data_IF_317876812548
#
_entry.id   IF_317876812548
#
_cell.length_a   1.000
_cell.length_b   1.000
_cell.length_c   1.000
_cell.angle_alpha   90.00
_cell.angle_beta   90.00
_cell.angle_gamma   90.00
#
_symmetry.space_group_name_H-M   'P 1'
#
loop_
_entity.id
_entity.type
_entity.pdbx_description
1 polymer ?
#
# COMPACT_ATOMS: atom_id res chain seq x y z
N UNK A 1 -7.97 2.96 -13.29
CA UNK A 1 -8.70 2.30 -12.06
C UNK A 1 -8.56 0.64 -11.33
N UNK A 2 -8.76 -0.42 -12.11
CA UNK A 2 -8.35 -1.88 -11.80
C UNK A 2 -6.71 -2.06 -11.68
N UNK A 3 -5.73 -1.56 -12.73
CA UNK A 3 -4.48 -1.75 -12.38
C UNK A 3 -4.19 -1.29 -10.97
N UNK A 4 -4.14 -0.13 -10.92
CA UNK A 4 -3.83 0.82 -9.79
C UNK A 4 -4.33 -0.24 -8.70
N UNK A 5 -5.50 -0.44 -8.42
CA UNK A 5 -6.41 -1.45 -6.97
C UNK A 5 -5.40 -2.72 -6.85
N UNK A 6 -4.73 -3.53 -8.26
CA UNK A 6 -4.00 -4.88 -8.20
C UNK A 6 -3.18 -4.44 -7.78
N UNK A 7 -2.03 -3.23 -8.27
CA UNK A 7 -0.96 -3.00 -8.00
C UNK A 7 -0.82 -2.74 -6.40
N UNK A 8 -2.03 -2.21 -5.78
CA UNK A 8 -1.74 -1.87 -4.15
C UNK A 8 -1.77 -3.01 -3.45
N UNK A 9 -2.52 -4.05 -3.84
CA UNK A 9 -3.01 -5.40 -3.37
C UNK A 9 -1.21 -6.09 -3.42
N UNK A 10 -0.84 -6.36 -4.54
CA UNK A 10 0.57 -6.54 -4.97
C UNK A 10 1.15 -6.45 -4.47
N UNK A 11 1.39 -4.92 -3.91
CA UNK A 11 2.73 -4.11 -2.92
C UNK A 11 2.30 -4.58 -1.62
N UNK A 12 1.08 -4.41 -1.11
CA UNK A 12 0.99 -5.40 0.24
C UNK A 12 1.02 -7.09 0.49
N UNK A 13 1.14 -7.54 -0.52
CA UNK A 13 1.74 -9.15 -0.33
C UNK A 13 3.00 -9.21 -0.67
N UNK A 14 3.48 -8.48 -0.90
CA UNK A 14 5.42 -8.74 -1.30
C UNK A 14 5.83 -8.16 0.28
N UNK A 15 5.10 -7.85 0.79
CA UNK A 15 5.46 -7.75 2.40
C UNK A 15 5.69 -9.11 3.61
N UNK A 16 4.23 -9.74 3.18
CA UNK A 16 4.05 -10.88 3.26
C UNK A 16 4.98 -11.57 2.97
N UNK A 17 4.82 -12.09 1.56
CA UNK A 17 6.11 -13.19 0.95
C UNK A 17 7.49 -12.41 1.20
N UNK A 18 8.13 -11.59 1.95
CA UNK A 18 8.95 -11.15 2.38
C UNK A 18 9.05 -12.08 4.14
N UNK A 19 8.44 -11.80 4.78
CA UNK A 19 8.03 -12.29 6.32
C UNK A 19 7.80 -13.97 6.20
N UNK A 20 6.87 -14.53 5.55
CA UNK A 20 7.20 -15.79 5.04
C UNK A 20 8.25 -16.47 4.50
N UNK A 21 9.63 -16.12 3.26
CA UNK A 21 10.41 -16.26 3.47
C UNK A 21 11.75 -15.65 4.14
N UNK A 22 11.43 -14.87 5.38
CA UNK A 22 12.29 -14.98 6.57
C UNK A 22 11.38 -16.01 8.21
N UNK A 23 11.20 -16.97 7.64
CA UNK A 23 10.00 -17.89 8.79
C UNK A 23 9.57 -17.06 9.86
N UNK A 24 8.85 -15.80 10.12
CA UNK A 24 8.50 -14.67 10.95
C UNK A 24 7.18 -14.43 11.02
N UNK A 25 6.61 -15.68 11.59
CA UNK A 25 5.28 -16.15 11.59
C UNK A 25 4.29 -14.66 12.21
N UNK A 26 4.72 -14.16 13.63
CA UNK A 26 4.65 -12.91 13.95
C UNK A 26 4.11 -11.71 12.77
N UNK A 27 5.20 -11.25 11.92
CA UNK A 27 5.59 -10.36 10.96
C UNK A 27 4.23 -11.13 9.79
N UNK A 28 3.82 -12.64 9.49
CA UNK A 28 2.98 -12.74 8.39
C UNK A 28 2.05 -12.12 9.12
N UNK A 29 1.19 -12.82 10.32
CA UNK A 29 0.11 -12.18 10.69
C UNK A 29 -0.18 -10.55 10.49
N UNK A 30 1.01 -9.42 10.86
CA UNK A 30 1.05 -8.50 10.65
C UNK A 30 0.52 -7.78 9.24
N UNK A 31 1.70 -8.40 8.57
CA UNK A 31 1.22 -8.13 6.93
C UNK A 31 0.17 -8.51 6.41
N UNK A 32 0.02 -9.52 6.94
CA UNK A 32 -1.76 -9.73 6.47
C UNK A 32 -2.70 -8.97 6.62
N UNK A 33 -2.49 -8.42 8.24
CA UNK A 33 -3.81 -7.48 8.68
C UNK A 33 -3.35 -6.03 7.27
N UNK A 34 -2.71 -5.59 7.28
CA UNK A 34 -1.88 -4.62 5.93
C UNK A 34 -2.64 -4.95 4.92
N UNK A 35 -2.66 -6.40 4.59
CA UNK A 35 -3.16 -6.67 2.88
C UNK A 35 -4.59 -6.49 3.05
N UNK A 36 -5.30 -6.80 4.53
CA UNK A 36 -6.85 -6.86 4.84
C UNK A 36 -7.50 -5.24 4.36
N UNK A 37 -6.61 -4.20 5.31
CA UNK A 37 -6.78 -2.98 5.29
C UNK A 37 -6.87 -2.42 4.14
N UNK A 38 -5.69 -2.69 3.22
CA UNK A 38 -5.70 -2.06 1.93
C UNK A 38 -6.91 -2.84 0.90
N UNK A 39 -6.97 -4.12 0.95
CA UNK A 39 -8.28 -4.62 0.45
C UNK A 39 -9.66 -3.94 0.52
N UNK A 40 -9.86 -3.56 2.09
CA UNK A 40 -11.04 -2.65 2.48
C UNK A 40 -10.79 -1.26 1.59
N UNK A 41 -9.87 -0.37 1.61
CA UNK A 41 -9.52 0.59 0.72
C UNK A 41 -9.70 0.59 -0.47
N UNK A 42 -9.57 -0.41 -1.19
CA UNK A 42 -9.55 -1.36 -2.51
C UNK A 42 -11.04 -1.30 -3.02
N UNK A 43 -11.65 -1.65 -1.98
CA UNK A 43 -13.52 -2.41 -1.88
C UNK A 43 -14.64 -0.85 -2.02
N UNK A 44 -13.96 -0.30 -1.12
CA UNK A 44 -14.69 1.53 -0.76
C UNK A 44 -14.69 2.47 -1.94
N UNK A 45 -13.23 2.08 -2.64
CA UNK A 45 -12.77 2.57 -3.69
C UNK A 45 -13.40 2.64 -5.23
N UNK A 46 -14.31 1.09 -5.14
CA UNK A 46 -15.37 0.88 -6.01
C UNK A 46 -16.95 1.07 -6.00
N UNK A 47 -17.01 0.82 -4.33
CA UNK A 47 -18.29 0.89 -3.45
C UNK A 47 -19.08 2.54 -3.65
N UNK A 48 -17.74 2.92 -2.94
CA UNK A 48 -18.33 4.46 -2.45
C UNK A 48 -17.82 5.66 -3.22
N UNK A 49 -16.14 5.76 -3.60
CA UNK A 49 -15.45 7.19 -3.93
C UNK A 49 -14.12 6.54 -4.66
N UNK A 50 -13.90 7.21 -5.42
CA UNK A 50 -12.67 6.56 -6.44
C UNK A 50 -11.60 7.08 -5.52
N UNK A 51 -11.74 8.13 -4.54
CA UNK A 51 -10.40 8.46 -3.90
C UNK A 51 -10.17 7.55 -2.30
N UNK A 52 -11.11 6.79 -2.25
CA UNK A 52 -10.32 5.65 -1.20
C UNK A 52 -9.35 4.76 -1.98
N UNK A 53 -9.00 4.87 -3.05
CA UNK A 53 -7.44 4.36 -3.56
C UNK A 53 -6.98 5.27 -3.60
N UNK A 54 -6.93 6.71 -3.90
CA UNK A 54 -5.37 7.01 -3.76
C UNK A 54 -4.78 7.39 -2.17
N UNK A 55 -6.02 7.67 -1.01
CA UNK A 55 -6.00 7.18 0.10
C UNK A 55 -5.17 5.75 0.36
N UNK A 56 -5.86 5.00 0.40
CA UNK A 56 -4.64 3.47 0.07
C UNK A 56 -3.62 3.80 -0.29
N UNK A 57 -3.27 4.50 -1.75
CA UNK A 57 -1.40 4.29 -1.90
C UNK A 57 -0.66 5.40 -1.28
N UNK A 58 -1.53 6.63 -0.30
CA UNK A 58 -0.81 7.36 0.88
C UNK A 58 -0.74 6.86 1.79
N UNK A 59 -1.97 5.95 2.51
CA UNK A 59 -1.66 5.19 4.06
C UNK A 59 -1.17 3.96 3.77
N UNK A 60 -0.40 3.50 2.68
CA UNK A 60 0.75 2.04 2.17
C UNK A 60 2.00 2.74 2.91
N UNK A 61 2.53 3.99 2.26
CA UNK A 61 3.95 4.64 2.59
C UNK A 61 3.82 4.39 4.51
N UNK A 62 2.95 4.90 4.98
CA UNK A 62 3.27 5.22 6.48
C UNK A 62 2.87 3.73 6.94
N UNK A 63 2.29 2.63 6.24
CA UNK A 63 2.63 1.53 6.59
C UNK A 63 3.95 1.21 6.62
N UNK A 64 4.60 1.07 5.56
CA UNK A 64 5.93 0.63 5.54
C UNK A 64 7.39 1.42 5.98
N UNK A 65 6.91 3.50 6.38
CA UNK A 65 7.86 3.88 7.28
C UNK A 65 7.54 3.19 9.00
N UNK A 66 6.60 2.75 9.62
CA UNK A 66 6.08 2.72 10.82
C UNK A 66 6.62 1.37 10.67
N UNK A 67 6.53 0.18 10.01
CA UNK A 67 6.62 -1.09 9.82
C UNK A 67 8.40 -1.51 9.41
N UNK A 68 8.68 -0.87 8.67
CA UNK A 68 10.39 -1.31 8.47
C UNK A 68 11.43 -0.21 8.10
N UNK A 69 11.20 0.96 8.46
CA UNK A 69 12.17 1.94 8.96
C UNK A 69 12.10 2.20 10.49
N UNK A 70 11.30 2.31 10.95
CA UNK A 70 11.33 2.73 12.51
C UNK A 70 11.04 2.05 13.33
N UNK A 71 10.28 0.60 13.22
CA UNK A 71 10.12 -0.44 14.04
C UNK A 71 11.10 -1.28 14.49
N UNK A 72 11.18 -1.75 15.68
CA UNK A 72 12.16 -2.62 15.87
C UNK A 72 12.30 -3.90 15.24
N UNK A 73 13.01 -4.86 15.06
CA UNK A 73 13.04 -6.11 14.17
C UNK A 73 12.53 -6.13 13.23
N UNK A 74 12.88 -5.19 11.98
CA UNK A 74 12.25 -5.31 10.55
C UNK A 74 13.43 -5.67 9.46
N UNK A 75 13.93 -6.44 9.80
CA UNK A 75 15.37 -7.26 9.31
C UNK A 75 14.57 -8.45 8.11
N UNK A 76 13.25 -8.77 7.96
CA UNK A 76 12.89 -9.74 7.03
C UNK A 76 12.64 -8.49 5.55
N UNK A 77 12.22 -7.66 5.75
CA UNK A 77 12.43 -6.97 4.75
C UNK A 77 13.76 -5.59 4.10
N UNK A 78 13.82 -6.33 3.01
CA UNK A 78 14.95 -5.04 2.44
C UNK A 78 14.87 -3.46 2.59
N UNK A 79 15.15 -2.77 3.62
CA UNK A 79 15.36 -0.90 3.44
C UNK A 79 15.43 -0.47 2.15
N UNK A 80 15.89 -1.04 1.05
CA UNK A 80 15.94 -0.55 -0.06
C UNK A 80 14.52 -0.60 -0.87
N UNK A 81 14.10 -1.67 -0.71
CA UNK A 81 12.77 -1.70 -1.03
C UNK A 81 11.60 -1.15 -0.42
N UNK A 82 11.81 -1.47 0.62
CA UNK A 82 10.68 -0.01 1.62
C UNK A 82 10.78 1.03 0.86
N UNK A 83 11.88 2.18 0.67
CA UNK A 83 12.28 3.12 0.16
C UNK A 83 11.72 3.54 -0.99
N UNK A 84 11.66 2.37 -1.55
CA UNK A 84 11.06 2.36 -3.23
C UNK A 84 9.92 2.37 -3.27
N UNK A 85 9.41 1.33 -2.41
CA UNK A 85 7.95 1.18 -2.26
C UNK A 85 7.41 2.56 -1.89
N UNK A 86 7.71 3.12 -0.87
CA UNK A 86 7.31 4.43 -0.14
C UNK A 86 7.62 5.73 -1.41
N UNK A 87 8.50 5.90 -2.03
CA UNK A 87 8.30 6.49 -2.92
C UNK A 87 7.29 6.01 -4.49
N UNK A 88 7.14 5.21 -4.86
CA UNK A 88 6.49 4.92 -5.88
C UNK A 88 5.00 5.00 -5.35
N UNK A 89 4.71 4.82 -4.08
CA UNK A 89 3.14 4.85 -3.62
C UNK A 89 2.66 6.33 -3.15
N UNK A 90 3.93 7.67 -2.97
CA UNK A 90 3.24 8.71 -2.88
C UNK A 90 3.23 8.80 -4.44
N UNK A 91 3.82 8.75 -5.37
CA UNK A 91 3.88 9.08 -6.68
C UNK A 91 2.19 8.80 -7.30
N UNK A 92 2.14 7.73 -7.19
CA UNK A 92 0.93 6.92 -7.49
C UNK A 92 -0.27 7.87 -6.73
N UNK A 93 -0.31 7.92 -5.20
CA UNK A 93 -1.32 8.57 -4.46
C UNK A 93 -1.72 9.86 -5.62
N UNK A 94 -0.40 10.49 -5.71
CA UNK A 94 -0.65 11.95 -5.46
C UNK A 94 -0.69 12.09 -7.55
N UNK A 95 -0.61 11.07 -8.09
CA UNK A 95 -1.34 10.94 -9.56
C UNK A 95 -2.44 11.02 -9.49
N UNK A 96 -3.04 9.94 -8.71
CA UNK A 96 -4.73 9.27 -8.56
C UNK A 96 -5.45 10.90 -8.12
N UNK A 97 -4.61 11.53 -6.72
CA UNK A 97 -5.85 12.57 -6.65
C UNK A 97 -5.68 13.73 -7.72
N UNK A 98 -4.77 14.00 -8.83
CA UNK A 98 -4.38 14.68 -10.15
C UNK A 98 -5.77 14.43 -10.37
N UNK A 99 -5.40 13.01 -11.19
CA UNK A 99 -6.33 12.60 -12.18
C UNK A 99 -8.19 12.93 -11.47
N UNK A 100 -8.18 12.18 -10.84
CA UNK A 100 -9.69 12.49 -10.29
C UNK A 100 -10.14 13.83 -10.21
N UNK A 101 -9.08 14.21 -9.77
CA UNK A 101 -9.96 16.56 -9.82
C UNK A 101 -10.16 16.27 -11.37
N UNK A 102 -9.05 16.30 -11.75
CA UNK A 102 -9.33 16.53 -13.28
C UNK A 102 -10.55 16.11 -14.26
N UNK A 103 -10.80 15.31 -13.92
CA UNK A 103 -11.96 14.10 -14.58
C UNK A 103 -13.41 14.46 -13.52
N UNK A 104 -13.00 15.42 -12.55
CA UNK A 104 -14.57 15.82 -12.24
C UNK A 104 -14.82 17.02 -12.77
N UNK A 105 -13.69 18.10 -13.10
CA UNK A 105 -14.26 19.12 -13.42
C UNK A 105 -14.73 19.22 -15.26
N UNK A 106 -14.40 17.90 -15.81
CA UNK A 106 -14.68 17.73 -17.21
C UNK A 106 -15.80 17.32 -17.22
N UNK A 107 -17.31 17.13 -16.38
CA UNK A 107 -17.54 16.32 -16.12
C UNK A 107 -19.24 17.57 -15.67
#
# INVERSE_FOLDING_TARGET
>A
MALFAYALIIASLIYVGFAVLAFELAWVLIETVGVLLFGIMVMLSRTHSRYFLALGWLVHPVWDVVLHLYWPDTHFAPNWYAIMCISFDITVGGYLIVLFKRQKVAL
#
